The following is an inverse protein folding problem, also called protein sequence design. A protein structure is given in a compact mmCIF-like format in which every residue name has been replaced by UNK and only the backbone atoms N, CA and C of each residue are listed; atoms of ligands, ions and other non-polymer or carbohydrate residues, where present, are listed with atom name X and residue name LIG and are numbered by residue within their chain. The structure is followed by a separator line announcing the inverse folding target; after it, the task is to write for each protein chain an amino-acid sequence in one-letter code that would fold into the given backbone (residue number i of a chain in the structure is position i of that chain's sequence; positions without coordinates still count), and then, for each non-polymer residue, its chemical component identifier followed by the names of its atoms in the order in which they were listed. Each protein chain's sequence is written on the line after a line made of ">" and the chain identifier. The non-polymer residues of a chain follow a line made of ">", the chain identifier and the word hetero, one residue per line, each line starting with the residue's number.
data_IF_289492425056
#
_entry.id   IF_289492425056
#
_cell.length_a   1.000
_cell.length_b   1.000
_cell.length_c   1.000
_cell.angle_alpha   90.00
_cell.angle_beta   90.00
_cell.angle_gamma   90.00
#
_symmetry.space_group_name_H-M   'P 1'
#
loop_
_entity.id
_entity.type
_entity.pdbx_description
1 polymer ?
#
# COMPACT_ATOMS: atom_id res chain seq x y z
N UNK A 1 -43.52 -28.94 -8.92
CA UNK A 1 -43.27 -27.44 -9.19
C UNK A 1 -43.82 -26.79 -7.37
N UNK A 2 -42.55 -26.77 -6.96
CA UNK A 2 -43.06 -26.34 -5.47
C UNK A 2 -43.71 -24.99 -5.47
N UNK A 3 -44.10 -24.68 -4.96
CA UNK A 3 -44.82 -22.85 -4.84
C UNK A 3 -44.39 -22.45 -3.53
N UNK A 4 -43.27 -22.97 -2.67
CA UNK A 4 -42.75 -22.71 -1.39
C UNK A 4 -41.49 -22.54 -1.78
N UNK A 5 -40.93 -22.82 -2.97
CA UNK A 5 -39.17 -22.24 -3.07
C UNK A 5 -39.38 -20.38 -3.65
N UNK A 6 -40.61 -20.24 -4.50
CA UNK A 6 -40.82 -18.93 -4.60
C UNK A 6 -40.87 -17.80 -3.79
N UNK A 7 -41.38 -17.97 -2.56
CA UNK A 7 -41.95 -16.78 -1.65
C UNK A 7 -40.37 -16.86 -0.60
N UNK A 8 -39.21 -17.73 -0.93
CA UNK A 8 -38.33 -17.44 0.10
C UNK A 8 -37.40 -16.33 -0.73
N UNK A 9 -37.25 -16.56 -2.16
CA UNK A 9 -36.48 -15.73 -2.97
C UNK A 9 -36.92 -14.25 -2.85
N UNK A 10 -38.41 -13.70 -2.93
CA UNK A 10 -38.95 -12.78 -3.41
C UNK A 10 -38.52 -11.83 -1.88
N UNK A 11 -38.41 -12.68 -0.51
CA UNK A 11 -38.58 -12.40 0.85
C UNK A 11 -37.21 -11.43 0.99
N UNK A 12 -36.15 -12.70 0.35
CA UNK A 12 -34.54 -12.10 0.20
C UNK A 12 -34.25 -10.82 -0.38
N UNK A 13 -34.69 -11.03 -1.37
CA UNK A 13 -34.99 -9.96 -2.59
C UNK A 13 -34.95 -8.30 -1.57
N UNK A 14 -35.90 -8.42 -1.05
CA UNK A 14 -36.60 -7.20 -0.49
C UNK A 14 -36.04 -6.30 0.49
N UNK A 15 -35.39 -8.00 1.44
CA UNK A 15 -34.44 -7.06 2.45
C UNK A 15 -33.29 -7.25 2.20
N UNK A 16 -32.26 -7.02 1.40
CA UNK A 16 -31.42 -6.72 0.56
C UNK A 16 -31.67 -5.29 -0.13
N UNK A 17 -32.80 -4.86 -0.80
CA UNK A 17 -32.53 -3.51 -1.21
C UNK A 17 -33.15 -2.26 0.30
N UNK A 18 -34.24 -2.73 0.90
CA UNK A 18 -34.08 -1.90 2.52
C UNK A 18 -32.70 -1.77 3.32
N UNK A 19 -32.01 -2.84 2.98
CA UNK A 19 -30.22 -2.28 3.95
C UNK A 19 -29.97 -1.44 2.81
N UNK A 20 -29.59 -1.25 1.84
CA UNK A 20 -29.15 -0.37 0.89
C UNK A 20 -29.66 1.50 1.23
N UNK A 21 -30.93 1.10 1.29
CA UNK A 21 -31.64 2.50 1.57
C UNK A 21 -31.15 3.29 3.32
N UNK A 22 -30.57 2.23 4.41
CA UNK A 22 -30.27 2.77 5.52
C UNK A 22 -28.77 3.51 5.33
N UNK A 23 -28.13 2.96 4.57
CA UNK A 23 -26.63 3.43 5.00
C UNK A 23 -26.58 4.64 3.89
N UNK A 24 -27.28 4.91 3.84
CA UNK A 24 -27.18 6.37 2.76
C UNK A 24 -26.59 7.68 3.40
N UNK A 25 -26.89 7.65 4.98
CA UNK A 25 -27.53 9.20 5.64
C UNK A 25 -26.21 8.89 6.77
N UNK A 26 -25.14 9.16 6.63
CA UNK A 26 -23.88 9.87 7.25
C UNK A 26 -23.44 10.86 6.95
N UNK A 27 -24.15 11.63 7.84
CA UNK A 27 -23.81 12.91 7.42
C UNK A 27 -22.21 13.21 8.16
N UNK A 28 -21.70 14.18 7.84
CA UNK A 28 -19.98 13.95 8.23
C UNK A 28 -20.19 15.31 9.41
N UNK A 29 -19.49 15.04 10.57
CA UNK A 29 -19.26 16.26 11.72
C UNK A 29 -18.94 17.47 11.39
N UNK A 30 -19.92 18.60 11.72
CA UNK A 30 -19.59 19.26 12.16
C UNK A 30 -18.22 20.15 12.61
N UNK A 31 -17.66 21.33 11.67
CA UNK A 31 -16.60 21.85 12.57
C UNK A 31 -16.82 22.41 13.84
N UNK A 32 -16.06 22.36 15.24
CA UNK A 32 -16.55 23.17 16.29
C UNK A 32 -16.31 24.77 16.47
N UNK A 33 -17.48 25.60 16.52
CA UNK A 33 -17.42 26.84 16.94
C UNK A 33 -16.19 27.52 17.60
N UNK A 34 -15.88 28.54 17.09
CA UNK A 34 -15.01 29.89 17.59
C UNK A 34 -15.18 29.89 18.95
N UNK A 35 -14.27 29.88 19.86
CA UNK A 35 -13.67 30.56 21.12
C UNK A 35 -13.61 31.96 21.41
N UNK A 36 -13.94 32.77 22.13
CA UNK A 36 -13.71 34.38 22.27
C UNK A 36 -13.09 34.33 23.45
N UNK A 37 -12.14 34.86 23.22
CA UNK A 37 -10.91 35.67 24.05
C UNK A 37 -10.43 36.90 24.02
N UNK A 38 -10.53 37.53 24.89
CA UNK A 38 -10.63 39.50 24.81
C UNK A 38 -9.56 39.80 25.16
N UNK A 39 -8.90 41.00 24.97
CA UNK A 39 -8.09 42.21 26.12
C UNK A 39 -6.46 42.16 25.51
N UNK A 40 -5.87 43.24 25.23
CA UNK A 40 -6.11 44.79 25.12
C UNK A 40 -4.69 44.95 25.16
N UNK A 41 -4.55 46.52 24.26
CA UNK A 41 -3.39 47.43 24.51
C UNK A 41 -3.59 48.12 23.74
N UNK A 42 -4.10 49.47 23.34
CA UNK A 42 -3.52 50.73 23.44
C UNK A 42 -3.27 51.13 21.37
N UNK A 43 -4.58 51.86 21.43
CA UNK A 43 -4.41 53.34 20.80
C UNK A 43 -2.81 53.77 20.67
N UNK A 44 -2.33 54.65 19.48
CA UNK A 44 -1.99 55.98 19.44
C UNK A 44 -2.22 56.16 17.94
N UNK A 45 -2.44 56.97 17.77
CA UNK A 45 -3.64 57.94 16.84
C UNK A 45 -2.11 58.79 15.46
N UNK A 46 -1.89 58.25 14.66
CA UNK A 46 -1.73 59.66 13.74
C UNK A 46 -1.84 59.27 12.12
N UNK A 47 -3.34 59.40 12.08
CA UNK A 47 -3.19 59.46 10.46
C UNK A 47 -2.59 60.85 9.53
N UNK A 48 -1.73 61.21 8.36
CA UNK A 48 -2.09 61.70 7.62
C UNK A 48 -2.23 61.41 6.09
N UNK A 49 -2.63 61.96 5.75
CA UNK A 49 -3.62 61.83 4.05
C UNK A 49 -2.57 62.14 3.46
N UNK A 50 -2.73 61.13 2.38
CA UNK A 50 -2.40 61.21 0.73
C UNK A 50 -2.51 60.19 -0.11
N UNK A 51 -2.81 60.36 -1.25
CA UNK A 51 -3.57 59.88 -2.46
C UNK A 51 -2.50 59.05 -2.82
N UNK A 52 -3.18 57.83 -3.36
CA UNK A 52 -3.03 57.19 -5.01
C UNK A 52 -3.84 56.24 -4.71
N UNK A 53 -4.79 55.80 -6.03
CA UNK A 53 -5.43 54.95 -6.37
C UNK A 53 -4.57 53.82 -6.86
N UNK A 54 -3.69 52.92 -6.37
CA UNK A 54 -3.37 51.85 -6.12
C UNK A 54 -3.86 50.49 -6.08
N UNK A 55 -4.19 49.56 -7.47
CA UNK A 55 -4.58 48.37 -7.39
C UNK A 55 -4.14 47.49 -6.00
N UNK A 56 -5.16 46.76 -5.53
CA UNK A 56 -4.85 45.80 -4.53
C UNK A 56 -4.10 44.42 -4.77
N UNK A 57 -2.65 44.98 -4.35
CA UNK A 57 -1.67 44.08 -4.73
C UNK A 57 -2.12 42.97 -3.49
N UNK A 58 -2.81 41.52 -4.06
CA UNK A 58 -2.87 40.70 -2.89
C UNK A 58 -1.53 39.98 -2.51
N UNK A 59 -1.40 40.45 -1.35
CA UNK A 59 0.23 40.05 -0.53
C UNK A 59 -0.69 38.84 -0.45
N UNK A 60 -0.15 37.68 -1.13
CA UNK A 60 -0.65 36.17 -0.31
C UNK A 60 0.42 35.73 0.64
N UNK A 61 -0.38 36.00 1.60
CA UNK A 61 0.50 35.48 2.96
C UNK A 61 0.11 34.47 2.92
N UNK A 62 1.28 33.26 3.60
CA UNK A 62 1.05 32.06 3.44
C UNK A 62 0.28 31.87 4.47
N UNK A 63 -1.09 30.77 4.77
CA UNK A 63 -1.00 30.00 5.88
C UNK A 63 -1.01 28.72 5.59
N UNK A 64 -0.02 27.99 5.05
CA UNK A 64 -0.35 26.68 4.77
C UNK A 64 0.26 26.21 6.05
N UNK A 65 -0.72 26.10 6.76
CA UNK A 65 -0.11 24.85 8.09
C UNK A 65 0.15 24.00 7.83
N UNK A 66 1.65 23.44 8.56
CA UNK A 66 2.46 22.63 8.67
C UNK A 66 2.31 21.55 8.90
N UNK A 67 0.97 20.69 8.09
CA UNK A 67 1.21 19.52 8.11
C UNK A 67 2.18 18.47 7.34
N UNK A 68 2.81 18.08 8.37
CA UNK A 68 4.05 17.40 8.48
C UNK A 68 3.39 16.76 7.22
N UNK A 69 4.05 16.07 6.29
CA UNK A 69 4.26 15.13 4.60
C UNK A 69 4.56 13.98 5.51
N UNK A 70 3.84 12.84 5.01
CA UNK A 70 4.78 11.46 5.93
C UNK A 70 5.81 11.38 5.04
N UNK A 71 6.56 11.00 6.32
CA UNK A 71 7.57 10.92 6.40
C UNK A 71 8.24 9.60 4.52
N UNK A 72 8.30 10.56 3.41
CA UNK A 72 8.56 9.69 2.18
C UNK A 72 10.43 9.45 2.61
N UNK A 73 10.87 10.23 3.65
CA UNK A 73 12.81 10.64 3.38
C UNK A 73 13.44 9.32 4.33
N UNK A 74 12.96 8.14 4.81
CA UNK A 74 13.39 6.91 5.45
C UNK A 74 13.46 5.95 3.61
N UNK A 75 13.28 6.03 2.78
CA UNK A 75 13.83 5.33 1.32
C UNK A 75 15.13 5.23 0.90
N UNK A 76 16.01 6.33 1.88
CA UNK A 76 17.31 6.33 1.22
C UNK A 76 18.50 5.00 1.82
N UNK A 77 17.77 4.15 0.83
CA UNK A 77 19.12 2.72 0.93
C UNK A 77 20.32 2.97 1.58
N UNK A 78 20.91 3.26 2.27
CA UNK A 78 21.91 3.05 2.16
C UNK A 78 23.05 2.60 1.97
N UNK A 79 23.67 3.82 1.53
CA UNK A 79 24.68 3.09 0.45
C UNK A 79 25.91 2.48 0.77
N UNK A 80 25.93 1.66 0.55
CA UNK A 80 27.16 0.27 0.95
C UNK A 80 26.45 -1.07 0.87
N UNK A 81 25.98 -1.71 0.06
CA UNK A 81 25.53 -3.22 -0.30
C UNK A 81 26.61 -3.77 0.59
N UNK A 82 26.69 -4.37 1.33
CA UNK A 82 28.21 -5.20 1.51
C UNK A 82 27.80 -6.60 0.13
N UNK A 83 29.15 -7.09 -0.76
CA UNK A 83 28.72 -8.56 -1.03
C UNK A 83 28.61 -9.18 -0.92
N UNK A 84 27.32 -10.11 -1.12
CA UNK A 84 26.80 -10.84 -0.38
C UNK A 84 28.04 -12.36 -0.85
N UNK A 85 29.08 -12.64 0.37
CA UNK A 85 29.70 -14.02 -0.16
C UNK A 85 28.48 -14.70 0.76
N UNK A 86 28.03 -16.06 -0.93
CA UNK A 86 27.55 -17.46 -0.38
C UNK A 86 26.28 -17.71 -0.85
N UNK A 87 25.16 -17.07 -1.27
CA UNK A 87 23.88 -17.76 -1.95
C UNK A 87 24.12 -17.98 -3.25
N UNK A 88 25.49 -19.36 -3.38
CA UNK A 88 25.46 -19.78 -4.43
C UNK A 88 24.59 -21.19 -4.92
N UNK A 89 23.42 -20.57 -5.01
CA UNK A 89 21.79 -21.61 -5.35
C UNK A 89 21.33 -21.56 -6.83
N UNK A 90 21.89 -22.33 -7.72
CA UNK A 90 20.86 -22.62 -8.56
C UNK A 90 21.38 -21.73 -9.89
N UNK A 91 21.98 -21.20 -10.31
CA UNK A 91 22.03 -20.72 -11.99
C UNK A 91 22.08 -21.72 -12.75
N UNK A 92 20.76 -23.00 -12.81
CA UNK A 92 20.70 -23.68 -13.44
C UNK A 92 19.39 -24.15 -14.35
N UNK A 93 17.99 -23.05 -13.86
CA UNK A 93 16.85 -23.53 -14.04
C UNK A 93 16.77 -23.32 -15.45
N UNK A 94 16.76 -23.65 -16.63
CA UNK A 94 16.59 -23.69 -18.03
C UNK A 94 15.84 -24.19 -18.22
N UNK A 95 13.86 -23.84 -18.34
CA UNK A 95 12.81 -24.27 -18.72
C UNK A 95 11.67 -23.46 -18.57
N UNK A 96 10.76 -23.28 -19.41
CA UNK A 96 9.95 -22.45 -19.27
C UNK A 96 8.50 -22.63 -18.68
N UNK A 97 8.60 -22.34 -17.52
CA UNK A 97 6.90 -22.36 -16.88
C UNK A 97 6.66 -21.05 -16.27
N UNK A 98 5.49 -20.42 -16.48
CA UNK A 98 4.83 -19.39 -16.26
C UNK A 98 4.15 -20.50 -15.31
N UNK A 99 4.73 -20.95 -14.20
CA UNK A 99 4.11 -22.03 -12.75
C UNK A 99 3.69 -20.60 -12.03
N UNK A 100 2.51 -20.89 -10.94
CA UNK A 100 2.81 -20.73 -9.79
C UNK A 100 3.54 -19.83 -9.27
N UNK A 101 4.10 -18.82 -9.44
CA UNK A 101 5.28 -18.02 -8.63
C UNK A 101 5.45 -18.82 -7.62
N UNK A 102 6.43 -19.02 -7.34
CA UNK A 102 7.30 -19.89 -5.93
C UNK A 102 8.12 -19.01 -5.81
N UNK A 103 8.43 -18.12 -4.48
CA UNK A 103 9.44 -16.79 -4.03
C UNK A 103 10.73 -18.14 -3.81
N UNK A 104 11.51 -17.48 -4.93
CA UNK A 104 13.04 -18.63 -5.31
C UNK A 104 13.82 -18.46 -3.95
N UNK A 105 13.72 -18.97 -3.00
CA UNK A 105 14.29 -19.23 -1.49
C UNK A 105 13.58 -19.47 -0.47
N UNK A 106 14.60 -19.73 0.70
CA UNK A 106 14.07 -20.52 1.91
C UNK A 106 13.57 -18.95 2.73
N UNK A 107 12.09 -18.91 3.04
CA UNK A 107 11.39 -18.17 3.90
C UNK A 107 11.47 -18.28 5.12
N UNK A 108 11.84 -17.24 5.66
CA UNK A 108 12.35 -16.59 7.01
C UNK A 108 11.29 -16.40 7.68
N UNK A 109 10.24 -17.39 8.97
CA UNK A 109 9.30 -17.24 9.22
C UNK A 109 9.59 -16.77 10.95
N UNK A 110 8.94 -15.51 11.31
CA UNK A 110 9.02 -15.59 12.98
C UNK A 110 7.50 -15.48 13.31
N UNK A 111 7.06 -15.84 14.72
CA UNK A 111 5.93 -15.55 15.61
C UNK A 111 5.19 -16.56 14.91
N UNK A 112 3.88 -16.70 15.23
CA UNK A 112 2.57 -17.69 14.51
C UNK A 112 2.90 -18.42 13.35
N UNK A 113 3.60 -17.66 12.46
CA UNK A 113 3.58 -17.84 11.16
C UNK A 113 3.11 -19.25 10.41
N UNK A 114 2.81 -19.86 9.99
CA UNK A 114 3.35 -21.13 9.00
C UNK A 114 3.60 -21.09 7.97
N UNK A 115 4.58 -21.88 7.22
CA UNK A 115 4.75 -21.52 5.44
C UNK A 115 3.22 -21.47 4.65
N UNK A 116 2.29 -22.64 5.38
CA UNK A 116 0.93 -22.44 4.14
C UNK A 116 0.30 -20.75 4.55
N UNK A 117 0.53 -20.15 5.20
CA UNK A 117 0.31 -19.11 5.95
C UNK A 117 1.18 -17.92 4.96
N UNK A 118 2.49 -17.90 5.10
CA UNK A 118 3.11 -17.26 4.80
C UNK A 118 3.11 -17.35 3.01
N UNK A 119 2.63 -18.75 2.39
CA UNK A 119 2.28 -18.89 1.14
C UNK A 119 0.99 -18.26 1.10
N UNK A 120 -0.26 -18.81 1.32
CA UNK A 120 -1.66 -17.72 1.16
C UNK A 120 -1.54 -16.50 0.98
N UNK A 121 -0.60 -15.39 1.87
CA UNK A 121 -0.06 -14.25 2.04
C UNK A 121 0.69 -13.59 0.48
N UNK A 122 1.71 -14.41 0.25
CA UNK A 122 2.09 -14.24 -0.83
C UNK A 122 1.58 -14.07 -2.05
N UNK A 123 1.10 -15.19 -2.07
CA UNK A 123 -0.41 -15.63 -3.40
C UNK A 123 -1.07 -14.72 -3.24
N UNK A 124 -1.81 -13.88 -2.07
CA UNK A 124 -2.80 -12.54 -2.46
C UNK A 124 -2.21 -11.75 -2.84
N UNK A 125 -1.01 -11.17 -2.57
CA UNK A 125 -0.32 -10.23 -2.78
C UNK A 125 0.07 -10.35 -4.01
N UNK A 126 0.32 -11.63 -4.42
CA UNK A 126 1.41 -11.39 -5.81
C UNK A 126 0.76 -10.94 -7.40
N UNK A 127 -0.52 -10.77 -7.30
CA UNK A 127 -0.94 -10.09 -8.49
C UNK A 127 -0.87 -8.76 -8.52
N UNK A 128 -0.98 -7.82 -7.26
CA UNK A 128 -0.82 -6.79 -7.37
C UNK A 128 0.90 -6.01 -7.77
N UNK A 129 1.47 -6.81 -7.22
CA UNK A 129 3.05 -6.88 -7.47
C UNK A 129 3.72 -7.20 -8.92
N UNK A 130 2.59 -7.84 -9.30
CA UNK A 130 3.17 -8.17 -10.84
C UNK A 130 2.48 -7.30 -11.59
N UNK A 131 1.14 -6.41 -11.61
CA UNK A 131 0.85 -5.21 -12.15
C UNK A 131 2.09 -3.72 -12.02
N UNK A 132 2.66 -3.80 -10.86
CA UNK A 132 3.30 -3.34 -10.12
C UNK A 132 4.83 -3.04 -11.60
N UNK A 133 4.79 -4.09 -11.49
CA UNK A 133 6.32 -4.39 -11.95
C UNK A 133 6.17 -4.13 -13.57
N UNK A 134 4.86 -4.93 -14.34
CA UNK A 134 4.21 -4.51 -15.73
C UNK A 134 4.60 -3.08 -16.02
N UNK A 135 4.08 -1.87 -15.14
CA UNK A 135 4.23 -0.66 -15.24
C UNK A 135 5.56 -0.29 -15.27
N UNK A 136 6.45 -0.93 -14.30
CA UNK A 136 7.70 -0.50 -14.19
C UNK A 136 8.67 -0.80 -15.55
N UNK A 137 8.24 -1.92 -16.45
CA UNK A 137 8.99 -2.28 -17.35
C UNK A 137 8.80 -1.51 -18.58
N UNK A 138 7.58 -0.62 -18.84
CA UNK A 138 6.92 0.40 -19.20
C UNK A 138 8.06 1.60 -19.50
N UNK A 139 8.43 1.74 -18.63
CA UNK A 139 9.22 2.98 -18.02
C UNK A 139 10.60 2.70 -17.90
N UNK A 140 10.78 1.29 -18.07
CA UNK A 140 12.53 0.51 -17.54
C UNK A 140 12.47 -0.57 -18.49
N UNK A 141 12.51 -0.65 -19.50
CA UNK A 141 12.40 -1.91 -20.21
C UNK A 141 13.63 -3.09 -20.15
N UNK A 142 14.74 -2.66 -19.59
CA UNK A 142 15.44 -3.00 -18.77
C UNK A 142 15.25 -3.67 -17.32
N UNK A 143 14.20 -3.45 -16.69
CA UNK A 143 14.31 -3.60 -14.99
C UNK A 143 14.26 -4.75 -15.16
N UNK A 144 14.96 -5.78 -13.99
CA UNK A 144 15.55 -6.99 -13.59
C UNK A 144 15.99 -6.73 -12.31
N UNK A 145 15.50 -7.90 -11.11
CA UNK A 145 16.74 -7.59 -9.87
C UNK A 145 16.08 -8.35 -8.83
N UNK A 146 16.57 -8.52 -7.63
CA UNK A 146 16.22 -9.18 -6.33
C UNK A 146 15.75 -8.02 -5.43
N UNK A 147 15.03 -8.24 -4.80
CA UNK A 147 14.26 -7.92 -3.86
C UNK A 147 14.45 -8.57 -2.40
N UNK A 148 14.40 -8.26 -1.21
CA UNK A 148 14.83 -8.93 -0.24
C UNK A 148 13.38 -8.29 0.98
N UNK A 149 12.33 -8.39 1.18
CA UNK A 149 11.25 -7.63 1.85
C UNK A 149 10.86 -8.52 3.08
N UNK A 150 10.93 -8.23 4.12
CA UNK A 150 9.60 -8.39 5.17
C UNK A 150 8.83 -7.40 5.50
N UNK A 151 7.52 -8.54 5.87
CA UNK A 151 6.31 -8.09 6.50
C UNK A 151 5.67 -8.44 7.00
N UNK A 152 4.97 -7.93 7.88
CA UNK A 152 4.28 -8.42 9.32
C UNK A 152 2.87 -8.87 8.62
N UNK A 153 2.56 -9.98 9.45
CA UNK A 153 0.81 -10.86 9.33
C UNK A 153 0.22 -10.47 10.76
N UNK A 154 -1.07 -9.99 10.27
CA UNK A 154 -1.96 -9.49 11.60
C UNK A 154 -3.20 -10.14 11.59
N UNK A 155 -4.09 -10.16 12.62
CA UNK A 155 -5.19 -10.24 12.52
C UNK A 155 -5.77 -9.09 11.95
N UNK A 156 -7.28 -9.81 10.41
CA UNK A 156 -7.66 -8.52 10.67
C UNK A 156 -9.21 -8.63 10.82
N UNK A 157 -9.99 -9.38 10.11
CA UNK A 157 -11.39 -9.71 10.43
C UNK A 157 -11.31 -11.43 11.25
N UNK A 158 -12.94 -11.63 11.54
CA UNK A 158 -12.99 -12.90 11.88
C UNK A 158 -12.80 -13.87 9.98
N UNK A 159 -11.48 -15.34 10.87
CA UNK A 159 -11.08 -15.81 9.67
C UNK A 159 -10.42 -14.83 8.60
N UNK A 160 -9.81 -13.81 8.96
CA UNK A 160 -9.19 -12.92 7.86
C UNK A 160 -7.31 -12.85 8.33
N UNK A 161 -6.20 -12.82 7.98
CA UNK A 161 -5.51 -11.93 7.87
C UNK A 161 -5.12 -11.01 6.69
N UNK A 162 -4.65 -9.91 7.34
CA UNK A 162 -4.06 -8.79 6.62
C UNK A 162 -2.37 -8.69 6.37
N UNK A 163 -1.72 -8.54 5.38
CA UNK A 163 -0.36 -8.07 5.35
C UNK A 163 -0.17 -6.83 5.51
N UNK A 164 0.88 -6.10 6.00
CA UNK A 164 1.25 -4.89 6.09
C UNK A 164 2.55 -4.43 6.88
N UNK A 165 2.97 -3.50 6.94
CA UNK A 165 4.35 -2.94 7.30
C UNK A 165 5.40 -3.29 6.64
N UNK A 166 5.83 -3.12 5.55
CA UNK A 166 7.31 -3.76 4.56
C UNK A 166 7.79 -3.09 5.21
N UNK A 167 9.41 -3.68 5.44
CA UNK A 167 10.22 -3.18 5.45
C UNK A 167 11.44 -4.17 4.64
N UNK A 168 11.83 -3.23 3.55
CA UNK A 168 12.64 -3.56 2.16
C UNK A 168 14.29 -3.41 3.06
N UNK A 169 14.79 -4.99 3.08
CA UNK A 169 15.59 -5.53 3.37
C UNK A 169 17.27 -4.84 2.52
N UNK A 170 16.86 -5.76 1.63
CA UNK A 170 17.43 -5.10 0.11
C UNK A 170 16.65 -5.35 -1.30
N UNK A 171 16.98 -3.97 -1.90
CA UNK A 171 16.66 -3.75 -3.40
C UNK A 171 17.45 -3.55 -4.65
N UNK A 172 17.18 -4.01 -5.37
CA UNK A 172 18.06 -3.46 -6.90
C UNK A 172 17.43 -2.84 -7.89
N UNK A 173 15.92 -2.65 -7.56
CA UNK A 173 15.15 -1.58 -7.79
C UNK A 173 14.70 -0.50 -7.68
N UNK A 174 15.30 0.74 -8.56
CA UNK A 174 15.55 2.02 -8.01
C UNK A 174 14.33 3.10 -8.29
N UNK A 175 13.14 2.79 -8.83
CA UNK A 175 12.39 3.23 -9.30
C UNK A 175 11.49 3.72 -8.21
N UNK A 176 10.99 5.00 -7.83
CA UNK A 176 10.19 4.87 -6.12
C UNK A 176 8.65 4.98 -6.62
N UNK A 177 7.89 5.20 -7.82
CA UNK A 177 7.16 4.92 -8.01
C UNK A 177 6.61 3.07 -8.04
N UNK A 178 7.38 2.50 -8.63
CA UNK A 178 7.24 0.57 -8.13
C UNK A 178 7.61 0.33 -6.72
N UNK A 179 8.68 1.04 -5.99
CA UNK A 179 8.58 0.27 -4.83
C UNK A 179 7.71 1.17 -3.52
N UNK A 180 6.62 2.31 -4.48
CA UNK A 180 5.69 2.56 -3.56
C UNK A 180 4.27 1.30 -3.89
N UNK A 181 4.07 1.34 -4.83
CA UNK A 181 3.09 0.52 -5.42
C UNK A 181 3.23 -0.81 -4.93
N UNK A 182 4.46 -1.61 -5.06
CA UNK A 182 4.79 -2.66 -3.80
C UNK A 182 4.53 -2.94 -2.34
N UNK A 183 4.78 -1.51 -1.73
CA UNK A 183 4.30 -1.22 -0.75
C UNK A 183 3.13 -1.67 -0.26
N UNK A 184 2.12 -0.69 -1.20
CA UNK A 184 0.66 -0.26 -1.16
C UNK A 184 0.18 -2.10 -1.72
N UNK A 185 0.91 -2.53 -1.90
CA UNK A 185 0.16 -3.94 -2.73
C UNK A 185 -0.21 -4.77 -1.49
N UNK A 186 1.23 -4.98 -0.64
CA UNK A 186 1.56 -5.51 0.29
C UNK A 186 0.77 -4.90 1.64
N UNK A 187 0.08 -3.56 2.38
CA UNK A 187 -0.25 -3.35 3.16
C UNK A 187 -1.81 -3.18 2.73
N UNK A 188 -2.41 -3.52 1.38
CA UNK A 188 -3.89 -3.80 1.47
C UNK A 188 -4.38 -5.35 1.23
N UNK A 189 -2.85 -6.30 0.96
CA UNK A 189 -3.36 -7.81 1.04
C UNK A 189 -4.27 -8.54 1.80
N UNK A 190 -4.92 -8.99 1.72
CA UNK A 190 -6.14 -9.97 2.92
C UNK A 190 -5.97 -11.39 1.93
N UNK A 191 -6.25 -11.97 3.12
CA UNK A 191 -5.99 -13.33 2.72
C UNK A 191 -6.76 -14.14 3.60
N UNK A 192 -7.76 -15.73 3.75
CA UNK A 192 -8.17 -16.25 4.49
C UNK A 192 -7.13 -17.07 5.53
N UNK A 193 -7.53 -17.25 6.67
CA UNK A 193 -6.48 -17.98 7.90
C UNK A 193 -7.30 -18.75 8.86
N UNK A 194 -7.27 -19.60 9.48
CA UNK A 194 -7.93 -20.31 10.01
C UNK A 194 -7.67 -19.86 11.79
N UNK A 195 -7.12 -19.22 11.89
CA UNK A 195 -6.94 -18.25 13.25
C UNK A 195 -6.14 -17.63 13.15
N UNK A 196 -6.13 -16.46 14.16
CA UNK A 196 -5.75 -15.15 14.56
C UNK A 196 -4.27 -15.40 14.28
N UNK A 197 -3.50 -14.96 13.41
CA UNK A 197 -1.95 -14.82 13.26
C UNK A 197 -1.49 -13.44 13.72
N UNK A 198 -0.09 -13.51 14.17
CA UNK A 198 0.75 -12.60 14.13
C UNK A 198 2.11 -13.15 13.99
N UNK A 199 3.02 -12.71 12.91
CA UNK A 199 4.27 -12.60 12.97
C UNK A 199 5.02 -11.79 11.82
N UNK A 200 6.38 -12.73 11.14
CA UNK A 200 6.71 -11.50 10.03
C UNK A 200 7.18 -12.77 9.12
N UNK A 201 7.10 -12.50 7.70
CA UNK A 201 7.83 -13.69 6.87
C UNK A 201 8.50 -12.53 5.95
N UNK A 202 9.71 -12.91 5.87
CA UNK A 202 10.81 -12.26 5.14
C UNK A 202 10.85 -13.38 3.53
N UNK A 203 10.35 -12.24 2.09
CA UNK A 203 10.33 -13.44 1.40
C UNK A 203 11.58 -12.72 -0.35
N UNK A 204 12.60 -13.53 0.12
CA UNK A 204 13.28 -13.08 -1.47
C UNK A 204 12.55 -13.23 -2.85
N UNK A 205 12.45 -12.15 -3.38
CA UNK A 205 11.57 -11.74 -4.49
C UNK A 205 12.82 -11.77 -5.43
N UNK A 206 12.23 -12.43 -7.21
CA UNK A 206 13.63 -12.65 -8.02
C UNK A 206 12.25 -12.04 -9.46
N UNK A 207 12.59 -10.87 -9.83
CA UNK A 207 11.74 -10.53 -11.15
C UNK A 207 12.86 -10.44 -12.29
N UNK A 208 11.93 -10.71 -13.11
CA UNK A 208 12.80 -10.80 -14.80
C UNK A 208 11.90 -10.25 -15.59
N UNK A 209 11.96 -10.57 -16.74
CA UNK A 209 11.23 -10.10 -17.91
C UNK A 209 9.70 -10.80 -18.82
N UNK A 210 10.48 -12.21 -18.28
CA UNK A 210 9.24 -13.00 -18.52
C UNK A 210 8.42 -13.36 -17.36
N UNK A 211 8.02 -12.69 -15.98
CA UNK A 211 7.42 -12.34 -15.35
C UNK A 211 6.32 -11.29 -15.60
N UNK A 212 6.43 -10.52 -16.77
CA UNK A 212 5.83 -9.21 -17.24
C UNK A 212 4.66 -10.51 -18.15
N UNK A 213 5.20 -11.60 -18.19
CA UNK A 213 4.49 -11.66 -19.48
C UNK A 213 5.22 -11.86 -21.12
N UNK A 214 6.53 -10.98 -21.05
CA UNK A 214 7.44 -11.27 -22.11
C UNK A 214 7.99 -12.79 -22.60
N UNK A 215 7.81 -13.32 -23.59
CA UNK A 215 7.97 -13.96 -23.92
C UNK A 215 10.13 -14.22 -24.09
N UNK A 216 10.65 -15.16 -23.44
CA UNK A 216 12.08 -15.51 -23.17
C UNK A 216 12.57 -15.36 -24.50
N UNK A 217 13.60 -14.31 -24.57
CA UNK A 217 14.32 -13.51 -26.19
C UNK A 217 14.97 -15.57 -26.01
N UNK A 218 15.05 -15.84 -27.60
CA UNK A 218 15.96 -17.33 -28.02
C UNK A 218 17.32 -16.77 -27.85
#
# INVERSE_FOLDING_TARGET
>A
MDRKVGFVLLGVLALVTAYFLVSGLSSGPAAPAASKGEAGGKEDDHATSGAAAQAPVIKREQAIGDQPAPDAANLALPGQLPALKGVQGAAGATGPVAGPVTPHGQLELDGDVKEEDAEAAIKAMWPAIKDCYVELRQRAPQARGRMLMNFKVRPAEANQAATGEMFLKETQFTDPKYLTCVRAAIDNARFPVAKNLNGSVTVPLFLAPQDAGEPAAQ
#
